data_IF_775079232633
#
_entry.id   IF_775079232633
#
_cell.length_a   1.000
_cell.length_b   1.000
_cell.length_c   1.000
_cell.angle_alpha   90.00
_cell.angle_beta   90.00
_cell.angle_gamma   90.00
#
_symmetry.space_group_name_H-M   'P 1'
#
loop_
_entity.id
_entity.type
_entity.pdbx_description
1 polymer ?
#
# COMPACT_ATOMS: atom_id res chain seq x y z
N UNK A 1 34.73 23.08 -20.47
CA UNK A 1 34.96 22.00 -21.42
C UNK A 1 33.58 21.81 -21.74
N UNK A 2 32.60 21.53 -22.45
CA UNK A 2 31.65 21.17 -22.90
C UNK A 2 31.25 19.78 -22.33
N UNK A 3 30.45 19.65 -21.21
CA UNK A 3 29.47 18.67 -20.82
C UNK A 3 28.90 17.40 -22.35
N UNK A 4 29.38 17.04 -22.73
CA UNK A 4 28.96 16.51 -24.02
C UNK A 4 27.40 15.62 -23.22
N UNK A 5 26.24 15.86 -24.14
CA UNK A 5 25.11 15.47 -23.82
C UNK A 5 25.09 14.44 -23.92
N UNK A 6 24.32 13.43 -22.83
CA UNK A 6 23.97 11.75 -23.50
C UNK A 6 22.43 11.70 -23.92
N UNK A 7 21.98 10.94 -24.95
CA UNK A 7 21.24 10.56 -25.15
C UNK A 7 20.50 9.00 -24.68
N UNK A 8 19.04 9.10 -24.45
CA UNK A 8 18.14 7.39 -23.71
C UNK A 8 17.52 7.33 -24.36
N UNK A 9 17.62 6.10 -24.50
CA UNK A 9 16.58 5.40 -25.27
C UNK A 9 15.19 5.44 -24.43
N UNK A 10 14.34 5.45 -24.65
CA UNK A 10 12.98 5.88 -23.99
C UNK A 10 12.05 4.65 -24.12
N UNK A 11 11.64 3.37 -23.42
CA UNK A 11 10.74 2.69 -23.91
C UNK A 11 9.36 2.70 -22.97
N UNK A 12 7.97 2.89 -23.23
CA UNK A 12 7.52 2.32 -22.29
C UNK A 12 6.94 1.07 -21.63
N UNK A 13 6.68 1.42 -20.71
CA UNK A 13 6.73 -0.08 -19.61
C UNK A 13 5.21 -0.10 -19.06
N UNK A 14 4.40 -1.08 -18.98
CA UNK A 14 3.16 -0.90 -19.11
C UNK A 14 2.11 -0.16 -19.77
N UNK A 15 1.02 0.51 -19.26
CA UNK A 15 -0.15 1.34 -19.84
C UNK A 15 0.48 2.50 -21.19
N UNK A 16 0.20 2.41 -22.09
CA UNK A 16 0.88 3.20 -23.50
C UNK A 16 0.82 4.48 -23.01
N UNK A 17 1.84 5.46 -23.06
CA UNK A 17 1.90 6.92 -22.71
C UNK A 17 1.98 7.46 -23.97
N UNK A 18 0.74 8.55 -24.56
CA UNK A 18 0.47 9.02 -25.75
C UNK A 18 1.96 10.30 -25.50
N UNK A 19 2.56 10.36 -26.77
CA UNK A 19 3.96 10.98 -26.81
C UNK A 19 4.87 10.87 -26.37
N UNK A 20 5.03 9.99 -26.22
CA UNK A 20 6.86 9.12 -25.17
C UNK A 20 7.80 9.55 -26.39
N UNK A 21 8.56 10.63 -26.13
CA UNK A 21 9.54 10.14 -26.94
C UNK A 21 10.19 8.93 -26.97
N UNK A 22 11.25 9.20 -28.56
CA UNK A 22 12.01 7.53 -28.49
C UNK A 22 13.16 7.74 -27.67
N UNK A 23 13.55 8.90 -27.98
CA UNK A 23 15.12 9.38 -27.56
C UNK A 23 15.12 10.52 -27.13
N UNK A 24 15.85 10.77 -26.11
CA UNK A 24 16.03 11.84 -24.86
C UNK A 24 17.07 12.32 -24.84
N UNK A 25 18.05 13.37 -25.11
CA UNK A 25 18.76 14.07 -24.94
C UNK A 25 19.28 14.75 -23.98
N UNK A 26 19.65 14.32 -22.24
CA UNK A 26 20.37 15.43 -21.47
C UNK A 26 21.22 15.32 -20.68
N UNK A 27 21.80 16.09 -20.23
CA UNK A 27 23.08 16.44 -19.32
C UNK A 27 23.36 15.30 -18.17
N UNK A 28 24.48 15.06 -18.36
CA UNK A 28 24.98 13.91 -17.41
C UNK A 28 25.15 14.17 -16.05
N UNK A 29 25.53 15.72 -16.00
CA UNK A 29 25.17 16.11 -14.37
C UNK A 29 23.72 16.53 -13.81
N UNK A 30 22.92 16.24 -14.94
CA UNK A 30 21.32 16.77 -14.31
C UNK A 30 20.96 15.88 -13.17
N UNK A 31 19.92 16.56 -12.42
CA UNK A 31 19.15 15.65 -11.44
C UNK A 31 18.27 14.83 -11.65
N UNK A 32 17.64 13.41 -11.06
CA UNK A 32 16.38 13.03 -10.76
C UNK A 32 15.30 14.00 -11.68
N UNK A 33 15.15 15.00 -10.84
CA UNK A 33 14.03 16.40 -11.53
C UNK A 33 13.78 16.61 -12.54
N UNK A 34 15.01 17.09 -13.25
CA UNK A 34 15.21 17.11 -14.64
C UNK A 34 15.18 16.09 -15.27
N UNK A 35 15.24 15.34 -15.60
CA UNK A 35 15.23 13.90 -16.37
C UNK A 35 13.18 13.88 -16.21
N UNK A 36 12.80 13.81 -15.09
CA UNK A 36 11.35 13.92 -14.51
C UNK A 36 10.75 14.97 -15.39
N UNK A 37 11.52 15.82 -15.22
CA UNK A 37 10.73 17.01 -15.90
C UNK A 37 10.52 17.06 -17.41
N UNK A 38 11.97 16.73 -18.28
CA UNK A 38 12.04 16.53 -19.58
C UNK A 38 11.14 15.59 -20.53
N UNK A 39 10.42 14.57 -20.02
CA UNK A 39 9.99 13.58 -19.96
C UNK A 39 8.62 13.54 -19.76
N UNK A 40 7.71 14.64 -18.56
CA UNK A 40 6.69 15.13 -18.25
C UNK A 40 6.18 16.31 -19.03
N UNK A 41 7.13 17.05 -19.56
CA UNK A 41 7.01 18.05 -20.39
C UNK A 41 6.73 17.61 -22.03
N UNK A 42 7.00 16.97 -21.90
CA UNK A 42 6.91 15.85 -23.89
C UNK A 42 5.46 15.23 -23.51
N UNK A 43 5.53 14.62 -22.93
CA UNK A 43 4.14 13.43 -22.62
C UNK A 43 2.93 14.40 -22.13
N UNK A 44 2.98 15.76 -21.71
CA UNK A 44 1.75 16.08 -21.13
C UNK A 44 1.43 15.80 -19.76
N UNK A 45 2.18 14.83 -19.26
CA UNK A 45 2.08 14.24 -17.64
C UNK A 45 2.54 15.25 -16.48
N UNK A 46 1.56 14.85 -15.33
CA UNK A 46 2.41 15.25 -14.17
C UNK A 46 3.92 14.63 -13.74
N UNK A 47 4.59 14.98 -13.10
CA UNK A 47 6.07 14.43 -12.86
C UNK A 47 5.56 13.30 -11.63
N UNK A 48 4.27 13.47 -10.86
CA UNK A 48 4.15 12.09 -9.92
C UNK A 48 3.59 11.14 -10.61
N UNK A 49 3.34 11.24 -11.77
CA UNK A 49 2.82 10.00 -12.86
C UNK A 49 3.75 9.30 -13.60
N UNK A 50 5.42 9.65 -13.67
CA UNK A 50 5.81 9.02 -14.48
C UNK A 50 6.79 8.25 -13.55
N UNK A 51 6.92 6.71 -13.77
CA UNK A 51 8.03 6.30 -12.84
C UNK A 51 8.85 6.10 -13.86
N UNK A 52 10.45 5.88 -13.88
CA UNK A 52 11.36 5.58 -14.30
C UNK A 52 12.81 4.51 -13.85
N UNK A 53 12.84 3.65 -14.78
CA UNK A 53 13.33 2.35 -14.35
C UNK A 53 14.55 2.15 -14.95
N UNK A 54 15.97 2.21 -15.12
CA UNK A 54 16.40 1.45 -16.06
C UNK A 54 16.28 0.01 -16.41
N UNK A 55 16.58 -0.04 -17.85
CA UNK A 55 16.84 -1.32 -18.24
C UNK A 55 17.65 -1.85 -17.87
N UNK A 56 18.83 -1.76 -17.39
CA UNK A 56 19.90 -2.69 -17.17
C UNK A 56 19.70 -3.65 -15.82
N UNK A 57 19.48 -2.86 -15.34
CA UNK A 57 19.20 -3.68 -13.77
C UNK A 57 17.99 -3.65 -12.85
N UNK A 58 16.69 -2.93 -13.77
CA UNK A 58 15.39 -3.02 -13.53
C UNK A 58 15.33 -1.76 -11.95
N UNK A 59 16.73 -1.04 -11.78
CA UNK A 59 16.49 0.03 -10.85
C UNK A 59 15.68 0.97 -10.74
N UNK A 60 14.97 1.94 -9.72
CA UNK A 60 14.19 2.92 -10.29
C UNK A 60 15.11 4.41 -9.90
N UNK A 61 15.04 5.37 -10.74
CA UNK A 61 15.64 6.44 -11.03
C UNK A 61 14.85 7.27 -10.15
N UNK A 62 14.87 7.80 -8.82
CA UNK A 62 14.64 8.70 -7.82
C UNK A 62 14.26 10.26 -8.68
N UNK A 63 12.90 10.41 -8.61
CA UNK A 63 12.63 12.22 -8.19
C UNK A 63 13.55 12.78 -7.30
N UNK A 64 14.66 12.72 -7.15
CA UNK A 64 15.41 13.51 -5.87
C UNK A 64 16.70 13.97 -6.16
N UNK A 65 16.99 15.00 -5.72
CA UNK A 65 18.58 15.95 -6.16
C UNK A 65 19.64 14.93 -5.67
N UNK A 66 19.63 14.34 -5.12
CA UNK A 66 20.55 13.25 -4.23
C UNK A 66 21.42 12.25 -5.48
N UNK A 67 21.50 11.84 -6.64
CA UNK A 67 21.84 11.59 -7.53
C UNK A 67 21.90 12.37 -9.15
N UNK A 68 23.04 12.36 -10.11
CA UNK A 68 22.84 12.77 -11.13
C UNK A 68 22.33 11.39 -11.73
N UNK A 69 22.30 12.03 -13.07
CA UNK A 69 21.82 10.91 -14.14
C UNK A 69 23.78 10.31 -14.43
N UNK A 70 24.36 10.99 -14.39
CA UNK A 70 25.92 9.85 -14.25
C UNK A 70 26.09 9.11 -13.03
N UNK A 71 25.89 9.73 -11.83
CA UNK A 71 25.78 8.15 -10.62
C UNK A 71 24.82 7.65 -10.87
N UNK A 72 23.86 7.29 -11.37
CA UNK A 72 22.86 6.71 -11.47
C UNK A 72 23.47 5.33 -12.26
N UNK A 73 24.27 5.96 -13.15
CA UNK A 73 24.90 4.17 -13.78
C UNK A 73 24.60 4.46 -15.29
N UNK A 74 23.20 5.82 -15.62
CA UNK A 74 22.90 5.48 -16.90
C UNK A 74 24.37 6.47 -17.93
N UNK A 75 24.40 6.13 -19.15
CA UNK A 75 25.36 6.18 -19.84
C UNK A 75 24.97 6.78 -21.10
N UNK A 76 25.17 6.63 -22.51
CA UNK A 76 24.93 7.45 -23.84
C UNK A 76 24.51 5.87 -24.05
N UNK A 77 23.30 5.75 -25.29
CA UNK A 77 21.97 4.88 -25.73
C UNK A 77 22.01 4.09 -24.42
N UNK A 78 22.07 4.65 -23.24
CA UNK A 78 21.46 3.37 -21.81
C UNK A 78 19.56 3.63 -22.12
N UNK A 79 19.16 2.58 -22.07
CA UNK A 79 17.14 2.58 -22.19
C UNK A 79 16.91 2.80 -20.94
N UNK A 80 15.98 3.65 -20.55
CA UNK A 80 15.12 4.05 -19.70
C UNK A 80 13.73 3.39 -19.98
N UNK A 81 12.86 2.63 -19.05
CA UNK A 81 11.97 2.11 -19.11
C UNK A 81 11.10 3.57 -18.46
N UNK A 82 9.66 4.06 -19.03
CA UNK A 82 8.60 5.14 -18.69
C UNK A 82 7.66 4.08 -18.40
N UNK A 83 7.20 4.74 -16.83
CA UNK A 83 5.31 3.44 -16.81
C UNK A 83 4.60 4.76 -16.51
N UNK A 84 3.55 4.98 -16.92
CA UNK A 84 2.27 5.84 -16.35
C UNK A 84 2.22 5.14 -15.22
N UNK A 85 2.44 5.80 -14.02
CA UNK A 85 1.84 5.48 -12.84
C UNK A 85 0.25 5.77 -12.19
N UNK A 86 -0.72 6.38 -13.35
CA UNK A 86 -1.99 6.93 -13.01
C UNK A 86 -2.81 5.73 -12.69
N UNK A 87 -3.19 5.28 -11.81
CA UNK A 87 -4.19 4.81 -11.06
C UNK A 87 -3.69 3.97 -9.94
N UNK A 88 -2.14 3.97 -10.02
CA UNK A 88 -1.70 3.59 -8.68
C UNK A 88 -1.37 3.94 -7.26
N UNK A 89 -1.96 3.66 -6.35
CA UNK A 89 -2.83 4.12 -4.70
C UNK A 89 -1.42 4.70 -4.40
N UNK A 90 -1.60 6.02 -4.22
CA UNK A 90 -0.54 6.87 -3.75
C UNK A 90 -0.03 6.40 -2.32
N UNK A 91 1.55 6.30 -2.50
CA UNK A 91 1.90 5.98 -1.26
C UNK A 91 1.64 6.46 -0.08
N UNK A 92 1.72 7.49 -0.10
CA UNK A 92 1.38 8.11 1.49
C UNK A 92 -0.35 7.87 1.84
N UNK A 93 -1.28 7.79 0.90
CA UNK A 93 -2.88 7.01 1.14
C UNK A 93 -2.61 5.91 1.57
N UNK A 94 -1.75 5.14 1.03
CA UNK A 94 -1.64 3.36 1.48
C UNK A 94 -1.32 3.07 2.77
N UNK A 95 0.03 4.14 2.94
CA UNK A 95 0.63 4.29 4.27
C UNK A 95 -0.36 4.57 5.21
N UNK A 96 -1.07 5.56 5.16
CA UNK A 96 -2.17 5.70 6.39
C UNK A 96 -3.13 5.42 6.54
N UNK A 97 -4.08 4.36 5.38
CA UNK A 97 -4.39 3.23 5.65
C UNK A 97 -4.07 2.06 6.47
N UNK A 98 -3.06 2.18 6.48
CA UNK A 98 -1.92 0.70 7.05
C UNK A 98 -1.70 1.32 8.92
N UNK A 99 -1.26 2.50 8.80
CA UNK A 99 -1.01 2.96 10.20
C UNK A 99 -2.28 3.13 10.92
N UNK A 100 -3.39 3.55 10.40
CA UNK A 100 -4.59 3.26 10.54
C UNK A 100 -5.35 2.46 11.17
N UNK A 101 -5.13 1.10 10.26
CA UNK A 101 -5.27 -0.05 10.41
C UNK A 101 -4.99 -0.83 11.65
N UNK A 102 -3.43 -0.80 12.07
CA UNK A 102 -2.40 -1.15 13.16
C UNK A 102 -3.21 -0.37 14.28
N UNK A 103 -3.01 0.96 14.60
CA UNK A 103 -3.59 1.64 15.41
C UNK A 103 -4.94 0.95 16.12
N UNK A 104 -6.01 1.34 14.77
CA UNK A 104 -7.34 0.35 15.74
C UNK A 104 -7.45 -0.52 15.97
N UNK A 105 -6.15 -1.80 15.30
CA UNK A 105 -6.44 -3.02 15.99
C UNK A 105 -5.66 -3.12 17.19
N UNK A 106 -4.37 -2.22 17.52
CA UNK A 106 -3.67 -1.72 18.83
C UNK A 106 -4.55 -1.33 19.88
N UNK A 107 -5.43 -0.90 19.50
CA UNK A 107 -6.98 -0.44 19.94
C UNK A 107 -7.87 -1.68 20.59
N UNK A 108 -8.25 -2.10 19.55
CA UNK A 108 -9.06 -3.67 19.82
C UNK A 108 -8.59 -4.05 20.97
N UNK A 109 -7.21 -4.53 20.83
CA UNK A 109 -6.27 -5.14 21.48
C UNK A 109 -6.14 -4.45 22.89
N UNK A 110 -5.99 -3.77 23.19
CA UNK A 110 -6.15 -2.89 24.47
C UNK A 110 -7.17 -2.98 25.34
N UNK A 111 -8.39 -2.50 24.44
CA UNK A 111 -9.61 -2.96 25.49
C UNK A 111 -9.70 -4.31 25.51
N UNK A 112 -9.47 -5.44 24.68
CA UNK A 112 -9.64 -6.90 25.35
C UNK A 112 -8.90 -7.36 26.47
N UNK A 113 -7.61 -6.73 26.49
CA UNK A 113 -6.80 -6.74 27.48
C UNK A 113 -7.41 -6.40 28.76
N UNK A 114 -7.87 -5.07 28.80
CA UNK A 114 -8.33 -4.53 29.85
C UNK A 114 -9.78 -5.53 30.00
N UNK A 115 -10.20 -6.05 29.73
CA UNK A 115 -11.58 -6.60 30.14
C UNK A 115 -10.82 -7.79 31.10
N UNK A 116 -9.98 -8.30 31.68
CA UNK A 116 -9.17 -9.53 32.09
C UNK A 116 -8.97 -8.34 33.41
N UNK A 117 -9.73 -8.87 34.42
CA UNK A 117 -9.05 -8.26 36.05
C UNK A 117 -7.93 -9.11 35.89
N UNK A 118 -6.79 -8.14 36.93
CA UNK A 118 -6.02 -9.40 37.58
C UNK A 118 -6.37 -10.34 38.39
N UNK A 119 -5.83 -11.34 38.28
CA UNK A 119 -6.00 -12.57 39.63
C UNK A 119 -7.59 -13.16 38.92
N UNK A 120 -8.62 -12.76 38.25
CA UNK A 120 -9.85 -13.49 37.63
C UNK A 120 -10.16 -14.33 36.28
N UNK A 121 -10.64 -15.32 35.95
CA UNK A 121 -10.95 -15.36 34.68
C UNK A 121 -12.40 -14.98 34.24
N UNK A 122 -12.84 -14.19 34.83
CA UNK A 122 -14.62 -13.49 34.38
C UNK A 122 -13.98 -12.78 33.35
N UNK A 123 -14.73 -12.77 32.52
CA UNK A 123 -14.58 -12.49 30.83
C UNK A 123 -15.65 -11.21 30.81
N UNK A 124 -15.01 -9.74 30.64
CA UNK A 124 -16.26 -8.87 29.71
C UNK A 124 -17.07 -9.21 28.50
N UNK A 125 -18.00 -8.45 28.75
CA UNK A 125 -18.55 -8.03 27.07
C UNK A 125 -17.50 -6.72 26.66
N UNK A 126 -16.90 -7.29 25.26
CA UNK A 126 -16.54 -6.12 24.59
C UNK A 126 -17.11 -4.76 24.06
N UNK A 127 -16.60 -3.61 24.78
CA UNK A 127 -17.40 -2.16 24.26
C UNK A 127 -16.68 -1.14 23.41
N UNK A 128 -16.76 -0.37 22.86
CA UNK A 128 -15.75 0.47 21.99
C UNK A 128 -15.44 1.20 21.14
N UNK A 129 -14.72 1.42 20.22
CA UNK A 129 -14.21 1.68 18.96
C UNK A 129 -14.67 0.30 18.25
N UNK A 130 -15.31 0.22 16.73
CA UNK A 130 -15.19 -1.06 15.89
C UNK A 130 -16.04 -1.98 17.24
N UNK A 131 -16.01 -2.12 17.94
CA UNK A 131 -17.20 -3.15 19.03
C UNK A 131 -18.95 -2.90 18.60
N UNK A 132 -19.36 -2.22 18.34
CA UNK A 132 -20.52 -1.84 18.04
C UNK A 132 -20.66 -2.38 17.00
N UNK A 133 -19.74 -2.29 15.27
CA UNK A 133 -19.92 -2.82 14.08
C UNK A 133 -19.72 -4.89 13.73
N UNK A 134 -18.89 -4.48 14.82
CA UNK A 134 -18.33 -6.24 14.30
C UNK A 134 -18.07 -6.98 15.48
N UNK A 135 -18.20 -8.41 16.12
CA UNK A 135 -17.99 -9.33 16.83
C UNK A 135 -16.46 -8.99 17.18
N UNK A 136 -15.27 -8.60 16.34
CA UNK A 136 -13.90 -9.18 16.18
C UNK A 136 -13.03 -8.02 15.29
N UNK A 137 -13.60 -6.83 15.77
CA UNK A 137 -12.87 -5.55 15.12
C UNK A 137 -11.21 -5.64 14.93
N UNK A 138 -10.85 -6.28 16.01
CA UNK A 138 -9.16 -6.27 15.67
C UNK A 138 -9.01 -7.19 13.90
N UNK A 139 -9.73 -8.37 13.82
CA UNK A 139 -9.77 -8.98 12.63
C UNK A 139 -9.96 -7.69 11.40
N UNK A 140 -11.34 -7.07 11.62
CA UNK A 140 -11.40 -5.89 10.83
C UNK A 140 -10.38 -5.16 10.47
N UNK A 141 -9.32 -4.80 11.34
CA UNK A 141 -8.84 -3.32 11.17
C UNK A 141 -7.29 -4.15 10.79
N UNK A 142 -6.81 -5.37 11.15
CA UNK A 142 -5.94 -5.59 10.22
C UNK A 142 -6.30 -6.15 8.83
N UNK A 143 -7.64 -6.65 8.56
CA UNK A 143 -7.75 -6.91 6.92
C UNK A 143 -7.60 -4.83 6.59
N UNK A 144 -8.06 -3.96 7.46
CA UNK A 144 -7.92 -2.59 6.51
C UNK A 144 -6.64 -2.15 6.12
N UNK A 145 -5.28 -2.95 7.53
CA UNK A 145 -3.91 -2.84 7.52
C UNK A 145 -3.32 -3.55 6.31
N UNK A 146 -3.64 -4.67 5.94
CA UNK A 146 -3.48 -5.22 4.75
C UNK A 146 -3.75 -4.90 3.15
N UNK A 147 -5.11 -4.42 3.15
CA UNK A 147 -5.07 -3.41 2.46
C UNK A 147 -4.35 -2.68 2.27
N UNK A 148 -4.07 -1.55 2.84
CA UNK A 148 -2.92 -0.49 2.95
C UNK A 148 -1.75 -1.27 2.21
N UNK A 149 -1.15 -2.59 2.57
CA UNK A 149 -0.19 -2.92 2.03
C UNK A 149 -0.26 -3.25 0.81
N UNK A 150 -1.21 -4.16 0.16
CA UNK A 150 -1.61 -4.25 -1.29
C UNK A 150 -1.75 -2.95 -2.03
N UNK A 151 -2.06 -2.14 -1.80
CA UNK A 151 -1.90 -0.78 -2.47
C UNK A 151 -0.54 -0.22 -2.31
N UNK A 152 -0.03 -0.36 -1.30
CA UNK A 152 1.32 -0.09 -1.47
C UNK A 152 2.77 -0.89 -2.46
N UNK A 153 1.95 -2.36 -2.33
CA UNK A 153 2.36 -3.04 -3.36
C UNK A 153 2.30 -3.14 -4.85
N UNK A 154 1.54 -2.10 -4.87
CA UNK A 154 1.46 -1.75 -6.58
C UNK A 154 0.56 -2.53 -7.09
N UNK A 155 -0.86 -2.99 -6.20
CA UNK A 155 -1.95 -4.01 -6.50
C UNK A 155 -1.59 -5.59 -6.90
N UNK A 156 -0.49 -6.07 -6.25
CA UNK A 156 0.47 -7.45 -6.64
C UNK A 156 -0.73 -8.44 -6.17
N UNK A 157 -1.13 -9.80 -7.38
CA UNK A 157 -1.86 -10.70 -6.79
C UNK A 157 -1.60 -11.27 -6.03
N UNK A 158 -0.44 -11.43 -5.34
CA UNK A 158 -0.14 -12.19 -4.34
C UNK A 158 -0.44 -11.67 -2.74
N UNK A 159 -0.60 -10.60 -2.53
CA UNK A 159 -1.19 -9.50 -1.51
C UNK A 159 -2.85 -10.03 -1.63
N UNK A 160 -3.05 -10.15 -2.46
CA UNK A 160 -4.57 -10.70 -2.77
C UNK A 160 -5.15 -11.98 -2.39
N UNK A 161 -4.13 -12.94 -3.05
CA UNK A 161 -4.40 -14.60 -2.35
C UNK A 161 -3.90 -14.77 -0.85
N UNK A 162 -2.90 -13.75 -0.28
CA UNK A 162 -2.72 -13.91 1.13
C UNK A 162 -3.44 -13.05 1.76
N UNK A 163 -4.24 -12.16 1.84
CA UNK A 163 -5.65 -11.74 2.24
C UNK A 163 -6.59 -12.37 2.22
N UNK A 164 -6.88 -13.27 1.60
CA UNK A 164 -7.90 -14.03 1.52
C UNK A 164 -7.64 -15.17 2.25
N UNK A 165 -6.28 -15.96 2.07
CA UNK A 165 -6.01 -16.90 3.03
C UNK A 165 -5.96 -16.75 4.67
N UNK A 166 -5.25 -15.38 4.66
CA UNK A 166 -5.10 -14.76 5.91
C UNK A 166 -7.05 -15.05 6.81
N UNK A 167 -8.10 -14.35 6.07
CA UNK A 167 -9.36 -14.15 6.28
C UNK A 167 -9.77 -15.25 6.84
N UNK A 168 -9.61 -16.93 6.06
CA UNK A 168 -10.30 -17.43 5.87
C UNK A 168 -10.07 -18.12 7.77
N UNK A 169 -9.13 -18.59 8.47
CA UNK A 169 -9.27 -18.76 9.65
C UNK A 169 -9.84 -17.59 10.80
N UNK A 170 -9.43 -16.49 10.38
CA UNK A 170 -9.86 -14.92 11.02
C UNK A 170 -12.04 -14.84 11.45
N UNK A 171 -12.14 -15.44 10.40
CA UNK A 171 -13.82 -15.75 9.83
C UNK A 171 -14.43 -16.77 10.62
N UNK A 172 -13.15 -18.43 10.86
CA UNK A 172 -14.24 -19.21 11.60
C UNK A 172 -13.72 -18.95 13.22
N UNK A 173 -12.75 -18.28 13.35
CA UNK A 173 -12.26 -18.22 14.95
C UNK A 173 -13.26 -16.88 15.28
N UNK A 174 -13.52 -16.07 14.43
CA UNK A 174 -14.51 -14.73 14.42
C UNK A 174 -16.34 -15.52 14.94
N UNK A 175 -16.40 -16.37 14.24
CA UNK A 175 -17.73 -16.82 14.25
C UNK A 175 -17.89 -17.91 15.68
N UNK A 176 -16.47 -18.66 16.32
CA UNK A 176 -16.75 -19.47 17.23
C UNK A 176 -16.82 -18.26 18.41
N UNK A 177 -15.86 -16.95 18.42
CA UNK A 177 -16.49 -16.31 19.25
C UNK A 177 -17.28 -15.69 19.45
N UNK A 178 -18.04 -15.29 18.56
CA UNK A 178 -19.50 -14.41 18.24
C UNK A 178 -20.54 -15.86 19.15
N UNK A 179 -20.37 -17.11 18.98
CA UNK A 179 -21.07 -17.80 19.64
C UNK A 179 -20.68 -18.22 20.82
N UNK A 180 -19.32 -17.98 21.39
CA UNK A 180 -19.26 -17.92 22.64
C UNK A 180 -19.75 -16.94 23.62
N UNK A 181 -19.61 -15.79 23.32
CA UNK A 181 -20.07 -14.72 23.95
C UNK A 181 -21.62 -14.92 24.11
N UNK A 182 -23.02 -15.43 22.66
CA UNK A 182 -24.04 -15.82 23.08
C UNK A 182 -24.48 -16.47 24.38
N UNK A 183 -23.08 -17.63 24.07
CA UNK A 183 -23.60 -18.52 25.36
C UNK A 183 -22.87 -17.82 26.62
N UNK A 184 -21.94 -17.36 26.90
CA UNK A 184 -21.36 -16.75 28.28
C UNK A 184 -22.38 -16.06 28.43
N UNK A 185 -22.73 -15.17 28.26
CA UNK A 185 -23.42 -13.72 28.39
C UNK A 185 -25.26 -13.40 28.08
N UNK A 186 -25.55 -14.86 27.45
CA UNK A 186 -27.07 -14.94 27.51
C UNK A 186 -27.54 -13.70 26.67
N UNK A 187 -28.53 -13.09 27.69
CA UNK A 187 -29.88 -12.02 27.36
C UNK A 187 -28.78 -10.64 27.41
N UNK A 188 -27.22 -10.60 28.16
CA UNK A 188 -26.98 -9.64 28.03
C UNK A 188 -25.97 -8.76 27.15
N UNK A 189 -25.79 -10.08 25.86
CA UNK A 189 -25.21 -10.16 24.88
C UNK A 189 -25.84 -9.50 23.65
N UNK A 190 -25.57 -8.65 22.96
CA UNK A 190 -26.69 -7.93 21.94
C UNK A 190 -25.88 -8.59 20.82
N UNK A 191 -26.48 -10.24 19.99
CA UNK A 191 -25.73 -10.63 18.86
C UNK A 191 -25.58 -9.59 17.64
N UNK A 192 -24.55 -9.70 17.42
CA UNK A 192 -23.89 -8.88 16.46
C UNK A 192 -24.78 -9.54 14.97
N UNK A 193 -24.66 -8.79 13.41
CA UNK A 193 -25.20 -9.29 12.91
C UNK A 193 -23.79 -9.63 11.61
N UNK A 194 -22.33 -8.92 12.08
CA UNK A 194 -20.94 -9.48 11.34
C UNK A 194 -20.41 -9.60 12.25
N UNK A 195 -19.12 -10.24 12.05
CA UNK A 195 -18.26 -11.10 12.89
C UNK A 195 -17.33 -10.46 12.95
N UNK A 196 -16.91 -10.19 11.18
CA UNK A 196 -15.03 -9.64 11.14
C UNK A 196 -15.75 -8.14 9.68
N UNK A 197 -16.56 -8.28 8.95
CA UNK A 197 -16.41 -7.91 7.60
C UNK A 197 -17.54 -7.50 7.51
N UNK A 198 -18.46 -5.98 7.74
CA UNK A 198 -19.46 -5.34 7.83
C UNK A 198 -20.09 -5.41 6.10
N UNK A 199 -21.06 -6.31 5.88
CA UNK A 199 -21.67 -6.65 4.88
C UNK A 199 -21.48 -7.90 4.26
N UNK A 200 -20.76 -8.75 4.90
CA UNK A 200 -19.92 -10.02 4.08
C UNK A 200 -20.17 -11.09 5.36
N UNK A 201 -19.32 -10.46 6.63
CA UNK A 201 -19.02 -12.02 7.26
C UNK A 201 -18.90 -11.48 8.72
#
# INVERSE_FOLDING_TARGET
MASNNITLNVKSRGKPISKLPRELSINPNATGPELYNAIAVKCGLSIHRIRITKASDGTAIHNSNNATIHSTGLRNQSTIYEANSAGEPSTSSSLALFVFGQLANLNSHVVLRNLRRPGTSERGIPSGFGFSLVTCPNYLFEVIAWVGVYLVSGLNWSMVLFIVVACTPMIIWGKQKERAYRTEFGDKYKKKRFVMLPGIV
#
